data_IF_287768526213
#
_entry.id   IF_287768526213
#
_cell.length_a   1.000
_cell.length_b   1.000
_cell.length_c   1.000
_cell.angle_alpha   90.00
_cell.angle_beta   90.00
_cell.angle_gamma   90.00
#
_symmetry.space_group_name_H-M   'P 1'
#
loop_
_entity.id
_entity.type
_entity.pdbx_description
1 polymer ?
#
# COMPACT_ATOMS: atom_id res chain seq x y z
N UNK A 1 2.49 -21.66 -23.09
CA UNK A 1 2.30 -20.50 -23.38
C UNK A 1 3.33 -19.22 -22.46
N UNK A 2 4.09 -18.83 -23.15
CA UNK A 2 5.09 -18.02 -22.56
C UNK A 2 4.38 -16.57 -21.48
N UNK A 3 3.34 -16.91 -20.37
CA UNK A 3 3.64 -15.65 -19.46
C UNK A 3 4.45 -15.11 -19.60
N UNK A 4 4.94 -13.43 -19.85
CA UNK A 4 5.68 -12.66 -20.02
C UNK A 4 5.28 -12.87 -18.20
N UNK A 5 6.46 -11.73 -17.60
CA UNK A 5 6.46 -10.64 -16.44
C UNK A 5 5.38 -10.20 -16.46
N UNK A 6 4.18 -10.54 -15.34
CA UNK A 6 3.29 -10.05 -14.99
C UNK A 6 3.76 -8.21 -14.08
N UNK A 7 4.42 -7.52 -15.07
CA UNK A 7 4.19 -5.93 -14.17
C UNK A 7 3.42 -5.68 -13.65
N UNK A 8 3.51 -5.43 -12.16
CA UNK A 8 2.41 -5.16 -11.21
C UNK A 8 3.01 -3.60 -10.95
N UNK A 9 2.81 -2.36 -11.02
CA UNK A 9 3.56 -1.18 -11.10
C UNK A 9 2.61 -0.46 -9.68
N UNK A 10 2.91 -0.33 -8.51
CA UNK A 10 2.54 0.96 -7.51
C UNK A 10 3.23 1.90 -7.70
N UNK A 11 2.51 2.77 -7.16
CA UNK A 11 3.36 4.48 -7.83
C UNK A 11 3.25 5.05 -6.21
N UNK A 12 4.00 5.16 -5.81
CA UNK A 12 4.18 6.23 -4.54
C UNK A 12 4.17 7.84 -5.17
N UNK A 13 4.11 9.15 -5.35
CA UNK A 13 3.96 10.29 -5.30
C UNK A 13 4.68 10.56 -4.04
N UNK A 14 5.91 11.47 -3.91
CA UNK A 14 6.07 12.69 -2.59
C UNK A 14 5.66 13.88 -3.14
N UNK A 15 5.56 14.61 -2.56
CA UNK A 15 5.37 16.07 -3.10
C UNK A 15 6.47 16.83 -2.51
N UNK A 16 7.68 16.05 -2.11
CA UNK A 16 8.75 16.49 -1.73
C UNK A 16 9.89 15.45 -2.10
N UNK A 17 11.13 16.05 -2.78
CA UNK A 17 11.84 14.90 -3.20
C UNK A 17 12.68 14.24 -1.54
N UNK A 18 12.37 13.02 -1.61
CA UNK A 18 13.57 12.44 -1.08
C UNK A 18 14.31 12.01 -2.09
N UNK A 19 15.65 12.69 -2.55
CA UNK A 19 16.41 12.16 -3.43
C UNK A 19 17.58 11.83 -2.71
N UNK A 20 18.39 10.53 -2.80
CA UNK A 20 19.59 10.68 -1.89
C UNK A 20 20.87 11.63 -3.03
N UNK A 21 20.51 12.97 -2.94
CA UNK A 21 21.19 13.94 -3.79
C UNK A 21 20.69 15.10 -3.69
N UNK A 22 21.09 16.04 -4.45
CA UNK A 22 20.41 17.40 -4.77
C UNK A 22 19.68 17.79 -5.94
N UNK A 23 18.30 17.82 -5.84
CA UNK A 23 17.46 18.71 -7.14
C UNK A 23 16.55 19.63 -6.88
N UNK A 24 16.76 20.53 -7.56
CA UNK A 24 16.03 22.06 -7.26
C UNK A 24 14.55 22.42 -7.37
N UNK A 25 14.01 21.30 -8.07
CA UNK A 25 12.78 20.95 -8.74
C UNK A 25 11.75 20.04 -8.07
N UNK A 26 10.35 20.22 -7.96
CA UNK A 26 9.79 19.05 -7.34
C UNK A 26 9.71 17.43 -8.31
N UNK A 27 10.59 16.60 -7.71
CA UNK A 27 10.82 15.52 -8.70
C UNK A 27 9.98 14.50 -7.83
N UNK A 28 8.74 13.61 -8.11
CA UNK A 28 7.75 12.14 -8.46
C UNK A 28 8.78 11.17 -7.86
N UNK A 29 8.77 11.21 -6.19
CA UNK A 29 9.53 9.83 -6.25
C UNK A 29 8.99 8.36 -5.87
N UNK A 30 8.88 7.64 -7.45
CA UNK A 30 8.10 6.33 -7.99
C UNK A 30 8.74 5.30 -6.96
N UNK A 31 8.32 4.16 -6.27
CA UNK A 31 8.60 3.23 -5.83
C UNK A 31 7.91 1.93 -6.78
N UNK A 32 8.87 1.92 -7.68
CA UNK A 32 8.53 0.73 -8.68
C UNK A 32 9.40 -0.73 -8.14
N UNK A 33 8.27 -1.65 -7.80
CA UNK A 33 8.65 -2.86 -7.14
C UNK A 33 8.72 -3.65 -9.02
N UNK A 34 9.72 -3.81 -9.58
CA UNK A 34 9.33 -4.44 -10.47
C UNK A 34 10.94 -6.12 -10.32
N UNK A 35 9.18 -7.26 -10.48
CA UNK A 35 10.16 -8.33 -10.04
C UNK A 35 9.05 -9.35 -10.83
N UNK A 36 9.36 -10.52 -10.62
CA UNK A 36 8.69 -11.87 -10.96
C UNK A 36 8.32 -12.45 -9.66
N UNK A 37 7.49 -11.38 -8.92
CA UNK A 37 7.37 -12.59 -7.54
C UNK A 37 5.50 -12.22 -7.60
N UNK A 38 5.04 -13.50 -7.18
CA UNK A 38 3.75 -13.72 -6.69
C UNK A 38 3.29 -11.85 -5.78
N UNK A 39 2.45 -11.64 -6.34
CA UNK A 39 1.70 -10.10 -5.54
C UNK A 39 0.30 -10.48 -5.30
N UNK A 40 -0.23 -9.76 -4.11
CA UNK A 40 -1.33 -9.52 -3.51
C UNK A 40 -1.60 -8.15 -3.61
N UNK A 41 -2.54 -7.64 -4.25
CA UNK A 41 -2.76 -5.84 -3.58
C UNK A 41 -4.41 -6.34 -2.74
N UNK A 42 -4.08 -4.99 -2.11
CA UNK A 42 -5.32 -4.78 -1.38
C UNK A 42 -5.64 -3.02 -1.15
N UNK A 43 -6.49 -2.59 -1.24
CA UNK A 43 -6.68 -1.26 -0.82
C UNK A 43 -7.74 -0.77 -0.26
N UNK A 44 -7.76 0.53 0.80
CA UNK A 44 -8.77 1.37 1.13
C UNK A 44 -8.62 2.76 0.37
N UNK A 45 -10.26 2.74 0.14
CA UNK A 45 -11.19 4.12 -0.37
C UNK A 45 -10.27 5.29 -0.10
N UNK A 46 -10.06 6.11 -0.34
CA UNK A 46 -9.81 7.63 0.08
C UNK A 46 -11.58 8.28 0.34
N UNK A 47 -10.95 9.47 1.04
CA UNK A 47 -12.40 10.35 1.79
C UNK A 47 -12.40 11.72 1.02
N UNK A 48 -13.26 12.38 0.71
CA UNK A 48 -13.48 13.46 -0.26
C UNK A 48 -12.52 14.39 0.97
N UNK A 49 -11.86 15.37 -0.15
CA UNK A 49 -10.97 16.59 0.86
C UNK A 49 -12.01 17.54 1.67
N UNK A 50 -12.91 17.39 2.03
CA UNK A 50 -14.31 17.97 2.45
C UNK A 50 -14.24 18.03 4.02
N UNK A 51 -14.77 18.71 4.48
CA UNK A 51 -14.76 19.42 6.00
C UNK A 51 -15.03 18.34 7.30
N UNK A 52 -15.72 17.29 6.42
CA UNK A 52 -16.17 16.10 7.73
C UNK A 52 -15.45 15.16 7.63
N UNK A 53 -14.35 14.60 8.61
CA UNK A 53 -13.20 13.69 8.60
C UNK A 53 -14.06 12.25 8.75
N UNK A 54 -14.05 11.22 8.11
CA UNK A 54 -14.17 9.83 8.04
C UNK A 54 -14.09 9.60 9.77
N UNK A 55 -14.84 8.35 9.73
CA UNK A 55 -14.78 7.96 11.32
C UNK A 55 -13.38 6.81 11.05
N UNK A 56 -12.64 7.04 12.75
CA UNK A 56 -11.19 6.32 12.66
C UNK A 56 -11.40 5.01 12.39
N UNK A 57 -12.57 4.37 13.32
CA UNK A 57 -12.73 2.98 13.25
C UNK A 57 -13.09 2.56 11.95
N UNK A 58 -13.99 3.27 11.44
CA UNK A 58 -14.14 2.82 9.90
C UNK A 58 -12.76 3.17 8.88
N UNK A 59 -11.94 4.19 9.07
CA UNK A 59 -10.65 3.66 8.15
C UNK A 59 -9.44 2.57 8.27
N UNK A 60 -9.63 2.32 9.93
CA UNK A 60 -9.05 1.13 10.61
C UNK A 60 -9.54 -0.59 10.13
N UNK A 61 -10.51 -0.51 9.99
CA UNK A 61 -11.41 -1.53 9.44
C UNK A 61 -11.01 -1.15 7.71
N UNK A 62 -11.30 -0.40 6.83
CA UNK A 62 -10.74 -0.53 5.68
C UNK A 62 -9.25 -0.70 5.65
N UNK A 63 -8.66 -0.40 6.36
CA UNK A 63 -6.89 -1.01 6.33
C UNK A 63 -6.87 -2.57 6.88
N UNK A 64 -7.18 -3.04 7.38
CA UNK A 64 -7.78 -4.48 7.81
C UNK A 64 -8.21 -5.59 6.84
N UNK A 65 -9.49 -4.79 5.94
CA UNK A 65 -9.57 -5.51 4.50
C UNK A 65 -9.18 -5.58 3.70
N UNK A 66 -8.31 -4.38 3.50
CA UNK A 66 -7.02 -4.31 2.42
C UNK A 66 -5.92 -4.88 2.76
N UNK A 67 -5.64 -5.03 4.09
CA UNK A 67 -4.57 -5.98 4.41
C UNK A 67 -5.03 -7.70 3.84
N UNK A 68 -6.37 -8.07 4.42
CA UNK A 68 -6.76 -9.35 4.38
C UNK A 68 -6.61 -9.59 2.87
N UNK A 69 -7.54 -8.96 2.12
CA UNK A 69 -7.50 -9.08 0.31
C UNK A 69 -6.16 -9.28 -0.22
N UNK A 70 -5.38 -8.10 0.39
CA UNK A 70 -3.59 -8.13 -0.89
C UNK A 70 -3.30 -10.23 -0.08
N UNK A 71 -3.17 -10.10 1.00
CA UNK A 71 -2.72 -11.31 1.29
C UNK A 71 -3.67 -12.78 0.66
N UNK A 72 -5.04 -12.45 0.58
CA UNK A 72 -5.79 -13.88 -0.19
C UNK A 72 -5.65 -13.25 -1.33
N UNK A 73 -5.22 -12.26 -2.30
CA UNK A 73 -4.77 -12.19 -3.70
C UNK A 73 -3.57 -12.47 -3.80
N UNK A 74 -2.74 -13.21 -2.87
CA UNK A 74 -1.64 -13.60 -3.28
C UNK A 74 -1.65 -15.31 -3.78
N UNK A 75 -2.56 -15.80 -3.66
CA UNK A 75 -3.06 -17.12 -4.24
C UNK A 75 -1.94 -18.47 -3.99
N UNK A 76 -1.96 -18.30 -2.80
CA UNK A 76 -1.50 -19.64 -1.91
C UNK A 76 0.17 -19.41 -1.87
N UNK A 77 0.57 -18.38 -2.61
CA UNK A 77 1.92 -18.16 -2.29
C UNK A 77 2.27 -17.78 -0.56
N UNK A 78 3.26 -17.93 0.13
CA UNK A 78 3.61 -17.62 1.49
C UNK A 78 4.25 -15.86 1.37
N UNK A 79 3.77 -15.16 1.87
CA UNK A 79 4.13 -13.46 1.99
C UNK A 79 5.12 -13.86 2.65
N UNK A 80 6.48 -12.69 1.95
CA UNK A 80 8.00 -13.19 2.08
C UNK A 80 8.28 -11.26 2.42
N UNK A 81 7.40 -10.44 1.97
CA UNK A 81 7.17 -9.17 2.64
C UNK A 81 5.99 -8.52 2.45
N UNK A 82 5.28 -7.86 3.63
CA UNK A 82 4.09 -7.05 3.22
C UNK A 82 4.15 -5.21 3.36
N UNK A 83 4.12 -4.45 2.39
CA UNK A 83 4.27 -3.16 2.41
C UNK A 83 2.42 -2.27 2.41
N UNK A 84 2.69 -1.68 3.44
CA UNK A 84 1.78 -0.56 3.75
C UNK A 84 2.04 0.55 3.68
N UNK A 85 1.61 1.11 1.90
CA UNK A 85 1.39 2.58 1.69
C UNK A 85 0.60 3.41 1.77
N UNK A 86 0.52 4.26 2.75
CA UNK A 86 -0.59 4.95 3.35
C UNK A 86 -0.36 6.68 3.22
N UNK A 87 -1.10 7.30 2.63
CA UNK A 87 -1.52 8.51 2.77
C UNK A 87 -0.85 9.47 3.53
N UNK A 88 -0.10 10.63 3.94
CA UNK A 88 -0.07 11.73 4.57
C UNK A 88 -1.22 11.67 5.30
N UNK A 89 -2.28 12.39 4.52
CA UNK A 89 -3.67 12.52 4.30
C UNK A 89 -4.53 11.81 5.59
N UNK A 90 -4.40 10.75 5.68
CA UNK A 90 -5.04 9.78 6.09
C UNK A 90 -4.57 9.40 7.75
N UNK A 91 -2.95 9.35 7.31
CA UNK A 91 -1.99 9.61 8.71
C UNK A 91 -2.63 10.48 9.48
N UNK A 92 -2.64 11.98 8.91
CA UNK A 92 -2.94 12.52 10.04
C UNK A 92 -4.06 12.73 10.58
N UNK A 93 -5.49 12.08 9.68
CA UNK A 93 -7.00 12.00 10.44
C UNK A 93 -6.91 10.91 11.07
N UNK A 94 -6.02 9.77 11.13
CA UNK A 94 -6.13 8.86 12.21
C UNK A 94 -5.46 9.51 13.69
N UNK A 95 -4.64 10.26 13.36
CA UNK A 95 -3.80 11.09 14.41
C UNK A 95 -3.34 10.03 15.68
N UNK A 96 -3.88 10.08 16.87
CA UNK A 96 -3.73 9.19 17.47
C UNK A 96 -3.93 8.07 17.43
N UNK A 97 -4.98 7.37 16.96
CA UNK A 97 -5.27 5.99 16.37
C UNK A 97 -4.67 5.40 15.07
N UNK A 98 -3.16 5.79 14.88
CA UNK A 98 -2.62 5.62 13.69
C UNK A 98 -1.91 3.88 14.40
N UNK A 99 -1.47 3.96 15.90
CA UNK A 99 -0.67 2.72 16.22
C UNK A 99 -1.62 2.01 16.46
N UNK A 100 -3.03 1.95 16.56
CA UNK A 100 -4.35 1.13 16.50
C UNK A 100 -4.60 0.41 15.74
N UNK A 101 -4.57 1.18 14.24
CA UNK A 101 -4.49 0.68 12.68
C UNK A 101 -3.11 0.21 12.56
N UNK A 102 -2.14 0.21 12.95
CA UNK A 102 -0.69 -0.23 12.62
C UNK A 102 -0.69 -1.61 13.39
N UNK A 103 -1.30 -1.92 14.38
CA UNK A 103 -1.40 -3.02 15.01
C UNK A 103 -2.99 -4.28 14.83
N UNK A 104 -3.55 -3.08 14.04
CA UNK A 104 -4.77 -4.00 13.40
C UNK A 104 -4.41 -4.88 12.02
N UNK A 105 -3.60 -3.76 11.36
CA UNK A 105 -2.87 -4.47 9.97
C UNK A 105 -1.76 -5.54 10.75
N UNK A 106 -1.17 -5.36 11.47
CA UNK A 106 0.01 -6.27 12.04
C UNK A 106 -0.80 -7.58 12.45
N UNK A 107 -1.79 -7.65 12.75
CA UNK A 107 -2.97 -8.73 13.52
C UNK A 107 -3.02 -10.10 12.06
N UNK A 108 -2.92 -9.10 10.65
CA UNK A 108 -3.65 -10.00 9.82
C UNK A 108 -2.34 -10.64 9.16
N UNK A 109 -0.94 -10.21 9.57
CA UNK A 109 -0.17 -10.65 8.80
C UNK A 109 0.62 -11.81 9.74
N UNK A 110 1.21 -13.00 9.18
CA UNK A 110 2.01 -13.74 9.97
C UNK A 110 3.16 -12.93 10.65
N UNK A 111 3.14 -12.96 11.81
CA UNK A 111 4.40 -12.63 12.84
C UNK A 111 5.87 -12.64 12.79
N UNK A 112 6.00 -13.42 11.64
CA UNK A 112 7.42 -13.95 10.99
C UNK A 112 7.73 -13.07 10.05
N UNK A 113 6.61 -12.50 9.13
CA UNK A 113 7.00 -11.80 7.66
C UNK A 113 6.81 -10.77 8.09
N UNK A 114 7.83 -9.90 7.68
CA UNK A 114 8.25 -8.53 7.34
C UNK A 114 6.98 -7.95 6.82
N UNK A 115 6.89 -6.72 7.88
CA UNK A 115 5.82 -5.99 7.48
C UNK A 115 6.05 -4.47 7.40
N UNK A 116 6.02 -3.87 6.38
CA UNK A 116 6.88 -2.14 6.71
C UNK A 116 5.75 -1.19 6.32
N UNK A 117 5.54 -0.32 6.87
CA UNK A 117 4.90 1.02 7.11
C UNK A 117 5.57 2.12 6.01
N UNK A 118 4.99 2.74 4.87
CA UNK A 118 5.53 3.50 4.08
C UNK A 118 4.32 5.11 3.76
N UNK A 119 5.01 5.96 3.95
CA UNK A 119 3.93 6.99 4.32
C UNK A 119 4.11 8.10 2.77
N UNK A 120 3.41 8.09 2.00
CA UNK A 120 3.39 9.26 0.74
C UNK A 120 2.13 10.44 0.90
N UNK A 121 2.34 11.04 0.19
CA UNK A 121 1.31 12.33 -0.25
C UNK A 121 -0.11 11.47 -1.19
N UNK A 122 0.19 11.27 -1.94
CA UNK A 122 -0.82 10.48 -2.90
C UNK A 122 -0.53 8.64 -3.12
N UNK A 123 -1.09 8.02 -3.20
CA UNK A 123 -0.91 6.64 -3.03
C UNK A 123 -1.78 6.17 -4.78
N UNK A 124 -0.84 5.35 -5.28
CA UNK A 124 -1.50 4.42 -6.39
C UNK A 124 -1.27 3.65 -6.66
N UNK A 125 -2.12 2.57 -7.33
CA UNK A 125 -1.64 1.41 -7.47
C UNK A 125 -2.42 0.75 -8.56
N UNK A 126 -1.87 -0.12 -9.51
CA UNK A 126 -1.99 -0.51 -10.54
C UNK A 126 -2.12 -2.07 -10.89
N UNK A 127 -2.99 -3.15 -11.15
CA UNK A 127 -3.14 -4.60 -11.16
C UNK A 127 -4.34 -4.98 -10.73
N UNK A 128 -3.95 -6.56 -10.60
CA UNK A 128 -5.42 -7.57 -10.62
C UNK A 128 -5.90 -6.93 -9.13
N UNK A 129 -7.09 -6.53 -9.31
CA UNK A 129 -7.95 -6.71 -8.38
C UNK A 129 -8.08 -5.32 -7.63
N UNK A 130 -7.11 -4.27 -7.93
CA UNK A 130 -7.25 -3.06 -7.38
C UNK A 130 -7.00 -1.75 -8.55
N UNK A 131 -7.85 -0.73 -8.06
CA UNK A 131 -8.51 0.48 -9.18
C UNK A 131 -7.55 1.39 -8.79
N UNK A 132 -7.26 2.26 -9.91
CA UNK A 132 -6.54 3.10 -9.96
C UNK A 132 -6.63 4.18 -8.86
N UNK A 133 -6.25 4.21 -7.21
CA UNK A 133 -6.34 4.81 -6.25
C UNK A 133 -5.18 6.20 -6.90
N UNK A 134 -6.09 7.28 -6.80
CA UNK A 134 -5.42 8.72 -6.73
C UNK A 134 -6.37 9.25 -5.92
N UNK A 135 -6.70 9.25 -4.72
CA UNK A 135 -7.43 9.74 -3.57
C UNK A 135 -6.85 10.17 -2.43
N UNK A 136 -7.49 11.35 -1.87
CA UNK A 136 -7.18 11.87 -0.67
C UNK A 136 -7.36 10.69 0.30
N UNK A 137 -6.54 10.39 0.95
CA UNK A 137 -6.66 9.44 2.67
C UNK A 137 -6.97 8.07 2.39
N UNK A 138 -6.24 7.78 0.93
CA UNK A 138 -6.01 5.94 0.45
C UNK A 138 -5.01 5.78 1.22
N UNK A 139 -5.26 4.17 0.93
CA UNK A 139 -4.16 3.37 1.75
C UNK A 139 -3.86 2.31 0.54
N UNK A 140 -2.82 1.47 0.34
CA UNK A 140 -3.03 0.16 -0.60
C UNK A 140 -1.68 -0.44 0.57
N UNK A 141 -2.34 -2.30 0.39
CA UNK A 141 -1.34 -3.02 0.74
C UNK A 141 -1.00 -4.09 -0.35
N UNK A 142 0.07 -4.26 -0.19
CA UNK A 142 0.74 -5.10 -0.78
C UNK A 142 1.76 -6.37 -0.48
N UNK A 143 0.90 -7.67 -0.65
CA UNK A 143 1.56 -8.84 -0.34
C UNK A 143 2.63 -9.48 -1.46
N UNK A 144 4.13 -9.20 -0.93
CA UNK A 144 5.22 -10.14 -1.60
C UNK A 144 5.20 -11.39 -1.65
N UNK A 145 5.04 -12.41 -2.00
CA UNK A 145 5.33 -13.91 -2.47
C UNK A 145 6.86 -14.01 -3.10
N UNK A 146 6.86 -15.67 -3.05
CA UNK A 146 8.54 -15.88 -4.10
C UNK A 146 8.10 -15.89 -5.67
N UNK A 147 9.51 -15.98 -5.99
CA UNK A 147 9.17 -15.78 -7.78
C UNK A 147 8.43 -17.43 -8.14
N UNK A 148 6.94 -17.08 -9.23
CA UNK A 148 6.85 -18.10 -9.53
C UNK A 148 8.14 -18.91 -10.22
N UNK A 149 7.67 -20.83 -9.38
CA UNK A 149 8.90 -21.49 -10.26
C UNK A 149 8.29 -21.63 -11.63
N UNK A 150 9.13 -21.36 -12.96
CA UNK A 150 8.93 -21.80 -13.96
C UNK A 150 8.20 -23.11 -14.43
#
# INVERSE_FOLDING_TARGET
>A
MLMGPKMRTVCSVLSSPMVYGSSAEPVASAACLEANYATGLGYADGFPASETLPDRDALIQGSVDAAAAALKRLEADVARLVLVVESTARHRVLGSAASKEWAAIRNEVDPRTPCVGWLCEEVAAYGRGVRPVDAHGSLVVVALGDAPQR
#
